data_IF_176379356620
#
_entry.id   IF_176379356620
#
_cell.length_a   1.000
_cell.length_b   1.000
_cell.length_c   1.000
_cell.angle_alpha   90.00
_cell.angle_beta   90.00
_cell.angle_gamma   90.00
#
_symmetry.space_group_name_H-M   'P 1'
#
loop_
_entity.id
_entity.type
_entity.pdbx_description
1 polymer ?
#
# COMPACT_ATOMS: atom_id res chain seq x y z
N UNK A 1 -5.08 -50.72 30.36
CA UNK A 1 -4.74 -51.06 31.64
C UNK A 1 -3.83 -50.28 32.25
N UNK A 2 -3.50 -49.04 32.65
CA UNK A 2 -2.73 -48.86 34.48
C UNK A 2 -1.31 -48.70 34.35
N UNK A 3 -0.79 -47.56 33.97
CA UNK A 3 -0.44 -46.67 35.30
C UNK A 3 0.55 -46.93 36.31
N UNK A 4 1.15 -46.05 36.74
CA UNK A 4 1.60 -45.76 37.73
C UNK A 4 3.54 -45.98 37.66
N UNK A 5 4.33 -44.85 38.38
CA UNK A 5 4.41 -43.57 39.34
C UNK A 5 5.74 -43.04 38.98
N UNK A 6 5.29 -41.59 39.18
CA UNK A 6 6.36 -40.76 39.69
C UNK A 6 7.41 -41.09 41.33
N UNK A 7 8.52 -40.99 41.24
CA UNK A 7 9.25 -40.30 42.49
C UNK A 7 10.21 -39.15 42.22
N UNK A 8 10.02 -38.47 43.01
CA UNK A 8 10.49 -37.09 42.71
C UNK A 8 12.28 -36.90 43.56
N UNK A 9 12.93 -36.31 43.05
CA UNK A 9 14.16 -36.17 43.35
C UNK A 9 14.89 -34.70 43.84
N UNK A 10 15.06 -34.57 45.10
CA UNK A 10 15.39 -32.96 45.54
C UNK A 10 17.09 -33.17 45.77
N UNK A 11 17.72 -32.47 45.19
CA UNK A 11 19.32 -32.53 45.44
C UNK A 11 19.80 -31.63 46.41
N UNK A 12 20.77 -32.16 47.76
CA UNK A 12 21.25 -31.16 48.31
C UNK A 12 21.64 -30.16 48.81
N UNK A 13 22.04 -28.80 49.54
CA UNK A 13 22.14 -27.79 49.70
C UNK A 13 23.65 -28.25 49.80
N UNK A 14 24.82 -27.68 49.60
CA UNK A 14 26.28 -27.97 49.64
C UNK A 14 26.68 -25.97 50.23
N UNK A 15 27.03 -25.93 51.56
CA UNK A 15 27.80 -24.34 51.74
C UNK A 15 28.96 -24.71 51.70
N UNK A 16 29.88 -23.36 51.78
CA UNK A 16 30.96 -23.18 52.25
C UNK A 16 32.26 -23.04 51.35
N UNK A 17 32.68 -22.75 50.60
CA UNK A 17 34.06 -22.07 50.16
C UNK A 17 35.39 -22.58 50.56
N UNK A 18 35.97 -22.70 49.50
CA UNK A 18 37.29 -21.84 49.95
C UNK A 18 38.27 -21.81 48.49
N UNK A 19 38.50 -20.86 47.78
CA UNK A 19 39.71 -20.53 47.01
C UNK A 19 40.78 -20.69 46.00
N UNK A 20 40.40 -19.98 45.08
CA UNK A 20 41.55 -20.24 43.86
C UNK A 20 41.40 -19.92 42.48
N UNK A 21 41.86 -18.38 41.96
CA UNK A 21 42.41 -18.65 40.72
C UNK A 21 41.71 -18.37 39.74
N UNK A 22 41.24 -16.86 39.11
CA UNK A 22 42.19 -16.49 37.90
C UNK A 22 41.61 -17.26 36.99
N UNK A 23 40.04 -16.68 35.94
CA UNK A 23 39.92 -15.99 34.72
C UNK A 23 38.42 -15.60 34.22
N UNK A 24 38.32 -14.51 33.80
CA UNK A 24 37.72 -13.58 33.50
C UNK A 24 36.15 -14.20 32.67
N UNK A 25 35.16 -14.29 33.40
CA UNK A 25 34.07 -14.38 33.15
C UNK A 25 33.65 -13.22 32.44
N UNK A 26 33.44 -13.53 31.18
CA UNK A 26 32.97 -12.37 29.81
C UNK A 26 31.66 -12.30 30.64
N UNK A 27 31.50 -10.56 30.12
CA UNK A 27 30.29 -10.02 30.25
C UNK A 27 29.60 -10.29 29.53
N UNK A 28 28.53 -10.87 29.11
CA UNK A 28 27.72 -12.00 27.79
C UNK A 28 27.04 -10.67 27.87
N UNK A 29 27.31 -9.28 27.18
CA UNK A 29 26.66 -8.17 26.83
C UNK A 29 25.75 -8.96 25.73
N UNK A 30 24.45 -9.53 25.97
CA UNK A 30 23.40 -9.36 25.54
C UNK A 30 22.85 -7.76 25.05
N UNK A 31 23.58 -7.83 23.80
CA UNK A 31 22.95 -6.29 22.97
C UNK A 31 21.55 -6.86 22.35
N UNK A 32 20.48 -6.45 23.55
CA UNK A 32 19.34 -6.21 22.65
C UNK A 32 19.77 -4.81 22.43
N UNK A 33 19.39 -5.26 20.65
CA UNK A 33 19.42 -4.19 19.58
C UNK A 33 18.45 -3.73 19.90
N UNK A 34 17.63 -2.28 20.34
CA UNK A 34 16.78 -1.34 19.86
C UNK A 34 17.24 -1.32 18.86
N UNK A 35 16.41 -2.16 17.62
CA UNK A 35 16.56 -0.99 16.57
C UNK A 35 15.00 -0.44 16.90
N UNK A 36 15.68 0.98 16.69
CA UNK A 36 14.54 2.21 16.28
C UNK A 36 14.36 1.90 15.01
N UNK A 37 12.46 1.47 15.36
CA UNK A 37 11.70 0.84 14.42
C UNK A 37 11.74 2.56 13.76
N UNK A 38 12.32 2.61 12.14
CA UNK A 38 12.56 3.71 11.35
C UNK A 38 11.13 3.66 10.67
N UNK A 39 10.76 5.00 10.56
CA UNK A 39 9.47 4.97 10.09
C UNK A 39 9.46 4.23 8.59
N UNK A 40 8.74 3.01 8.55
CA UNK A 40 8.49 2.99 6.99
C UNK A 40 7.72 3.27 6.24
N UNK A 41 7.83 3.60 4.76
CA UNK A 41 7.00 4.27 4.09
C UNK A 41 5.88 3.03 3.48
N UNK A 42 4.63 3.01 3.49
CA UNK A 42 4.45 1.54 2.62
C UNK A 42 4.12 2.28 1.19
N UNK A 43 4.62 1.71 0.37
CA UNK A 43 4.92 2.10 -1.45
C UNK A 43 3.84 0.72 -1.56
N UNK A 44 3.02 1.55 -2.90
CA UNK A 44 1.91 0.46 -3.52
C UNK A 44 2.34 0.87 -5.12
N UNK A 45 2.27 0.15 -5.92
CA UNK A 45 2.34 -0.04 -7.47
C UNK A 45 1.85 -1.01 -7.71
N UNK A 46 1.10 -0.86 -9.28
CA UNK A 46 0.60 -1.93 -10.26
C UNK A 46 0.93 -2.25 -11.71
N UNK A 47 0.93 -3.66 -11.86
CA UNK A 47 1.10 -3.66 -13.29
C UNK A 47 0.63 -4.95 -13.63
N UNK A 48 0.76 -5.37 -15.33
CA UNK A 48 -0.56 -6.09 -15.54
C UNK A 48 -0.13 -7.13 -15.97
N UNK A 49 1.23 -7.83 -15.49
CA UNK A 49 2.03 -8.82 -16.26
C UNK A 49 2.89 -9.61 -15.11
N UNK A 50 2.58 -10.64 -14.78
CA UNK A 50 3.41 -10.84 -13.81
C UNK A 50 5.05 -11.47 -14.10
N UNK A 51 5.36 -11.27 -15.30
CA UNK A 51 6.65 -11.00 -15.74
C UNK A 51 7.49 -9.54 -15.09
N UNK A 52 6.50 -8.55 -15.56
CA UNK A 52 6.60 -7.29 -14.84
C UNK A 52 6.66 -6.89 -13.75
N UNK A 53 5.50 -8.16 -13.01
CA UNK A 53 5.63 -7.87 -11.61
C UNK A 53 6.69 -8.36 -11.18
N UNK A 54 7.44 -9.57 -11.41
CA UNK A 54 8.33 -10.20 -10.95
C UNK A 54 9.72 -9.07 -11.42
N UNK A 55 10.11 -8.29 -12.04
CA UNK A 55 11.02 -7.23 -12.76
C UNK A 55 11.06 -6.37 -11.17
N UNK A 56 9.70 -5.79 -11.19
CA UNK A 56 9.48 -4.96 -10.10
C UNK A 56 10.33 -5.15 -8.63
N UNK A 57 9.83 -6.65 -8.41
CA UNK A 57 10.10 -7.84 -7.29
C UNK A 57 11.47 -7.83 -7.08
N UNK A 58 12.51 -8.33 -8.35
CA UNK A 58 13.60 -8.06 -8.20
C UNK A 58 14.37 -6.87 -8.22
N UNK A 59 13.89 -5.98 -8.37
CA UNK A 59 14.21 -4.38 -8.47
C UNK A 59 14.28 -3.75 -7.02
N UNK A 60 13.31 -4.04 -6.56
CA UNK A 60 12.89 -3.76 -4.89
C UNK A 60 13.92 -4.50 -4.11
N UNK A 61 14.08 -5.78 -3.82
CA UNK A 61 14.69 -6.56 -3.18
C UNK A 61 16.07 -6.67 -3.83
N UNK A 62 16.97 -6.56 -4.67
CA UNK A 62 18.51 -5.94 -5.47
C UNK A 62 19.06 -5.02 -5.02
N UNK A 63 18.04 -3.89 -4.54
CA UNK A 63 18.43 -2.45 -4.42
C UNK A 63 18.30 -2.55 -2.50
N UNK A 64 17.83 -3.70 -1.90
CA UNK A 64 17.86 -3.71 -0.48
C UNK A 64 16.75 -2.48 0.28
N UNK A 65 15.53 -2.72 -0.73
CA UNK A 65 14.46 -1.37 0.18
C UNK A 65 13.72 -2.06 0.51
N UNK A 66 13.22 -3.34 0.61
CA UNK A 66 12.78 -4.26 1.00
C UNK A 66 12.94 -5.56 1.18
N UNK A 67 12.97 -6.62 2.29
CA UNK A 67 13.67 -8.42 1.67
C UNK A 67 12.12 -8.52 1.25
N UNK A 68 10.81 -8.25 0.98
CA UNK A 68 9.89 -8.80 0.70
C UNK A 68 8.58 -8.00 0.01
N UNK A 69 7.97 -8.47 -1.35
CA UNK A 69 6.86 -7.33 -1.63
C UNK A 69 5.64 -8.66 -1.70
N UNK A 70 4.71 -8.12 -1.20
CA UNK A 70 3.10 -8.38 -1.41
C UNK A 70 2.62 -8.42 -2.82
N UNK A 71 2.22 -9.28 -3.28
CA UNK A 71 1.17 -9.48 -4.64
C UNK A 71 0.19 -9.48 -4.68
N UNK A 72 -1.27 -8.75 -5.26
CA UNK A 72 -2.47 -9.28 -4.94
C UNK A 72 -2.94 -8.76 -6.76
N UNK A 73 -4.11 -10.14 -7.13
CA UNK A 73 -4.35 -9.66 -8.49
C UNK A 73 -5.88 -8.71 -8.09
N UNK A 74 -6.32 -8.09 -8.69
CA UNK A 74 -7.48 -6.88 -8.77
C UNK A 74 -7.70 -6.45 -10.04
N UNK A 75 -9.05 -5.57 -10.04
CA UNK A 75 -9.14 -5.16 -11.33
C UNK A 75 -8.90 -3.45 -11.21
N UNK A 76 -8.75 -3.03 -12.08
CA UNK A 76 -8.40 -1.26 -12.16
C UNK A 76 -9.57 -0.84 -13.02
N UNK A 77 -10.27 -0.24 -12.83
CA UNK A 77 -10.80 1.28 -14.02
C UNK A 77 -10.31 2.57 -13.74
N UNK A 78 -10.38 2.93 -14.48
CA UNK A 78 -9.94 4.36 -14.74
C UNK A 78 -10.16 4.98 -16.35
N UNK A 79 -10.03 6.05 -16.73
CA UNK A 79 -10.56 6.72 -17.91
C UNK A 79 -9.30 6.69 -18.98
N UNK A 80 -9.65 6.17 -19.85
CA UNK A 80 -8.85 6.43 -21.04
C UNK A 80 -9.32 6.15 -22.27
N UNK A 81 -8.98 6.91 -23.24
CA UNK A 81 -9.28 7.25 -24.99
C UNK A 81 -10.77 7.99 -24.61
N UNK A 82 -11.18 7.98 -24.01
CA UNK A 82 -12.75 8.81 -23.71
C UNK A 82 -13.88 7.84 -23.46
N UNK A 83 -13.08 6.87 -22.61
CA UNK A 83 -14.40 5.36 -21.86
C UNK A 83 -13.63 5.23 -20.80
N UNK A 84 -13.77 4.18 -19.63
CA UNK A 84 -14.30 3.43 -18.74
C UNK A 84 -13.07 2.87 -19.64
N UNK A 85 -11.87 2.31 -18.96
CA UNK A 85 -11.33 0.93 -18.95
C UNK A 85 -11.65 0.03 -17.61
N UNK A 86 -11.12 -1.22 -17.62
CA UNK A 86 -11.55 -2.44 -16.72
C UNK A 86 -10.81 -3.48 -17.12
N UNK A 87 -9.17 -3.17 -16.30
CA UNK A 87 -8.22 -4.11 -16.53
C UNK A 87 -7.62 -5.07 -15.40
N UNK A 88 -7.28 -6.19 -15.82
CA UNK A 88 -6.86 -7.22 -14.33
C UNK A 88 -5.72 -6.48 -14.33
N UNK A 89 -5.17 -6.62 -13.17
CA UNK A 89 -3.73 -5.85 -13.09
C UNK A 89 -3.15 -6.87 -11.20
N UNK A 90 -1.40 -6.28 -10.98
CA UNK A 90 -1.53 -7.14 -10.12
C UNK A 90 -0.59 -6.24 -9.53
N UNK A 91 -1.28 -5.94 -8.29
CA UNK A 91 -0.67 -4.78 -7.19
C UNK A 91 0.74 -5.50 -6.41
N UNK A 92 1.42 -4.56 -6.12
CA UNK A 92 2.43 -5.01 -5.23
C UNK A 92 2.53 -3.51 -4.64
N UNK A 93 2.77 -3.94 -2.88
CA UNK A 93 2.84 -3.62 -2.26
C UNK A 93 4.15 -3.86 -1.37
N UNK A 94 4.81 -2.68 -0.60
CA UNK A 94 5.98 -3.08 0.50
C UNK A 94 6.40 -2.22 1.55
N UNK A 95 7.21 -2.51 2.28
CA UNK A 95 7.51 -1.08 3.77
C UNK A 95 9.35 -1.11 3.22
N UNK A 96 9.43 0.12 3.14
CA UNK A 96 10.21 0.82 2.93
C UNK A 96 11.15 1.99 3.67
N UNK A 97 12.69 1.91 4.04
CA UNK A 97 12.74 3.34 4.90
C UNK A 97 13.03 4.47 4.40
N UNK A 98 13.40 4.31 2.68
CA UNK A 98 13.13 5.70 1.74
C UNK A 98 11.91 5.13 0.88
N UNK A 99 11.16 6.22 0.86
CA UNK A 99 10.28 6.94 -0.43
C UNK A 99 10.31 7.14 -1.54
N UNK A 100 11.62 8.21 -1.62
CA UNK A 100 12.24 8.92 -2.58
C UNK A 100 13.40 7.40 -3.46
N UNK A 101 13.76 6.69 -2.97
CA UNK A 101 14.85 5.38 -3.20
C UNK A 101 13.72 4.45 -3.89
N UNK A 102 12.53 3.85 -3.07
CA UNK A 102 11.47 3.27 -3.11
C UNK A 102 10.52 3.82 -4.26
N UNK A 103 10.55 4.78 -5.14
CA UNK A 103 9.63 6.06 -6.26
C UNK A 103 10.93 5.25 -7.72
N UNK A 104 12.27 5.75 -7.34
CA UNK A 104 13.13 5.87 -8.21
C UNK A 104 13.13 3.89 -9.08
N UNK A 105 13.33 3.24 -7.87
CA UNK A 105 13.70 1.86 -8.20
C UNK A 105 12.43 1.14 -8.33
N UNK A 106 11.26 1.30 -8.19
CA UNK A 106 10.17 1.03 -8.81
C UNK A 106 9.84 1.47 -10.07
N UNK A 107 10.04 2.87 -10.51
CA UNK A 107 9.84 3.32 -11.69
C UNK A 107 10.90 2.42 -12.57
N UNK A 108 12.09 2.24 -12.58
CA UNK A 108 13.02 1.87 -13.34
C UNK A 108 13.02 0.47 -13.59
N UNK A 109 12.40 -0.05 -13.15
CA UNK A 109 11.71 -1.57 -13.36
C UNK A 109 10.38 -1.72 -14.16
N UNK A 110 9.63 -0.56 -14.07
CA UNK A 110 8.12 -0.53 -14.26
C UNK A 110 8.26 -0.94 -16.40
N UNK A 111 7.09 -0.96 -16.43
CA UNK A 111 6.33 -1.55 -17.92
C UNK A 111 5.71 -0.41 -18.57
N UNK A 112 5.17 0.52 -17.33
CA UNK A 112 4.21 1.81 -17.83
C UNK A 112 5.06 2.67 -17.69
N UNK A 113 4.51 3.62 -18.96
CA UNK A 113 5.32 5.24 -19.04
C UNK A 113 4.41 5.61 -17.85
N UNK A 114 3.55 5.85 -17.21
CA UNK A 114 2.72 6.45 -16.05
C UNK A 114 2.92 5.69 -15.19
N UNK A 115 3.65 4.76 -14.39
CA UNK A 115 3.06 4.14 -13.37
C UNK A 115 2.81 4.64 -12.09
N UNK A 116 1.42 3.98 -11.78
CA UNK A 116 1.25 4.47 -10.24
C UNK A 116 2.08 4.17 -9.57
N UNK A 117 2.35 5.29 -8.67
CA UNK A 117 3.64 4.83 -7.24
C UNK A 117 3.32 5.40 -6.29
N UNK A 118 2.46 5.36 -5.38
CA UNK A 118 1.82 5.65 -4.42
C UNK A 118 2.53 5.49 -2.55
N UNK A 119 2.36 6.14 -1.79
CA UNK A 119 2.78 6.09 -0.25
C UNK A 119 1.41 7.03 0.45
N UNK A 120 1.02 6.27 1.73
CA UNK A 120 0.47 7.35 2.80
C UNK A 120 1.13 8.46 3.37
N UNK A 121 0.69 9.66 3.46
CA UNK A 121 1.08 10.73 4.27
C UNK A 121 0.20 11.35 5.36
N UNK A 122 0.63 11.62 5.85
CA UNK A 122 0.35 12.38 7.34
C UNK A 122 -0.32 13.83 7.15
N UNK A 123 0.48 14.33 6.29
CA UNK A 123 -0.59 15.55 5.39
C UNK A 123 -0.80 16.23 4.28
N UNK A 124 -1.67 17.09 4.34
CA UNK A 124 -2.61 17.30 3.19
C UNK A 124 -1.36 17.28 2.55
N UNK A 125 -1.28 16.57 0.57
CA UNK A 125 -0.60 16.47 -0.45
C UNK A 125 -1.66 17.51 -1.36
N UNK A 126 -2.87 17.38 -1.32
CA UNK A 126 -3.78 17.73 -2.67
C UNK A 126 -4.28 16.26 -3.68
N UNK A 127 -3.86 14.74 -3.25
CA UNK A 127 -4.66 13.82 -3.49
C UNK A 127 -4.86 13.08 -2.44
N UNK A 128 -5.62 11.78 -2.53
CA UNK A 128 -6.37 11.23 -1.48
C UNK A 128 -6.46 9.95 -1.93
N UNK A 129 -6.08 8.39 -0.91
CA UNK A 129 -6.62 7.49 -1.48
C UNK A 129 -7.81 6.67 -0.36
N UNK A 130 -9.04 6.64 -1.13
CA UNK A 130 -10.73 6.30 -0.37
C UNK A 130 -10.67 4.87 -0.23
N UNK A 131 -10.95 4.22 0.65
CA UNK A 131 -10.85 2.79 0.82
C UNK A 131 -12.55 2.99 0.96
N UNK A 132 -13.01 1.64 0.46
CA UNK A 132 -14.58 1.69 0.75
C UNK A 132 -14.62 0.11 0.36
N UNK A 133 -15.29 -0.48 1.62
CA UNK A 133 -15.98 -1.58 1.80
C UNK A 133 -17.09 -2.24 1.33
N UNK A 134 -17.46 -3.78 0.60
CA UNK A 134 -18.83 -3.96 0.28
C UNK A 134 -18.94 -3.45 -1.16
N UNK A 135 -17.83 -2.71 -1.91
CA UNK A 135 -18.12 -2.34 -3.52
C UNK A 135 -17.89 -3.12 -4.25
N UNK A 136 -18.74 -3.08 -5.52
CA UNK A 136 -19.05 -4.21 -6.61
C UNK A 136 -18.06 -3.26 -7.78
N UNK A 137 -17.98 -4.30 -8.98
CA UNK A 137 -17.78 -3.43 -10.18
C UNK A 137 -18.35 -2.19 -10.51
N UNK A 138 -19.73 -2.52 -10.69
CA UNK A 138 -20.79 -1.29 -11.18
C UNK A 138 -20.16 -0.17 -10.43
N UNK A 139 -19.97 0.03 -9.10
CA UNK A 139 -19.29 1.14 -8.23
C UNK A 139 -18.53 1.50 -8.06
N UNK A 140 -17.04 0.91 -8.70
CA UNK A 140 -15.91 1.06 -9.33
C UNK A 140 -16.28 1.82 -11.06
N UNK A 141 -17.13 1.62 -11.70
CA UNK A 141 -17.43 1.97 -12.98
C UNK A 141 -17.93 3.03 -12.83
N UNK A 142 -19.11 3.23 -12.02
CA UNK A 142 -19.98 4.98 -11.71
C UNK A 142 -19.23 6.26 -11.14
N UNK A 143 -17.98 5.35 -10.16
CA UNK A 143 -17.42 6.28 -10.12
C UNK A 143 -15.95 7.19 -10.86
N UNK A 144 -15.64 6.29 -11.59
CA UNK A 144 -14.51 6.25 -12.67
C UNK A 144 -15.50 7.37 -13.81
N UNK A 145 -16.42 6.91 -14.09
CA UNK A 145 -17.35 7.45 -15.29
C UNK A 145 -18.24 8.98 -14.92
N UNK A 146 -17.84 9.18 -13.58
CA UNK A 146 -18.12 11.08 -13.42
C UNK A 146 -17.38 11.64 -13.37
N UNK A 147 -16.08 11.22 -13.84
CA UNK A 147 -14.64 11.59 -14.03
C UNK A 147 -14.31 12.31 -12.74
N UNK A 148 -15.22 11.72 -11.50
CA UNK A 148 -14.14 12.33 -10.17
C UNK A 148 -13.06 11.79 -9.25
N UNK A 149 -13.00 10.56 -10.25
CA UNK A 149 -12.07 9.73 -9.71
C UNK A 149 -11.19 9.17 -11.02
N UNK A 150 -10.07 9.20 -10.55
CA UNK A 150 -8.84 9.12 -11.68
C UNK A 150 -8.68 8.04 -12.10
N UNK A 151 -8.93 6.84 -10.89
CA UNK A 151 -8.74 5.29 -10.94
C UNK A 151 -9.11 5.16 -9.64
N UNK A 152 -9.61 3.35 -9.86
CA UNK A 152 -10.30 2.81 -8.32
C UNK A 152 -10.22 1.46 -8.65
N UNK A 153 -9.51 0.91 -7.82
CA UNK A 153 -8.97 -0.59 -7.61
C UNK A 153 -9.77 -1.35 -7.04
N UNK A 154 -10.29 -2.58 -7.57
CA UNK A 154 -11.20 -3.48 -7.30
C UNK A 154 -10.33 -4.60 -6.67
N UNK A 155 -10.50 -5.21 -5.14
CA UNK A 155 -9.27 -6.27 -4.69
C UNK A 155 -10.68 -6.81 -4.01
N UNK A 156 -11.65 -7.76 -4.55
CA UNK A 156 -12.90 -8.80 -3.68
C UNK A 156 -13.98 -7.90 -3.62
N UNK A 157 -13.85 -7.50 -2.19
CA UNK A 157 -14.69 -6.06 -2.02
C UNK A 157 -14.55 -4.78 -1.80
N UNK A 158 -13.53 -5.01 -1.61
CA UNK A 158 -12.28 -3.54 -1.24
C UNK A 158 -12.24 -2.43 -2.17
N UNK A 159 -12.32 -1.61 -2.35
CA UNK A 159 -12.34 -0.32 -3.73
C UNK A 159 -11.49 0.96 -3.04
N UNK A 160 -10.09 0.24 -3.21
CA UNK A 160 -9.39 2.04 -3.35
C UNK A 160 -8.96 2.94 -4.78
N UNK A 161 -9.63 3.90 -4.17
CA UNK A 161 -10.37 5.11 -4.82
C UNK A 161 -8.93 6.12 -4.61
N UNK A 162 -8.49 6.80 -6.21
CA UNK A 162 -7.75 7.40 -6.15
C UNK A 162 -8.12 8.70 -7.16
N UNK A 163 -8.39 10.12 -5.99
CA UNK A 163 -8.55 11.34 -6.29
C UNK A 163 -7.65 12.85 -5.83
N UNK A 164 -8.28 13.81 -6.22
CA UNK A 164 -7.79 14.96 -5.57
C UNK A 164 -8.37 14.93 -3.93
N UNK A 165 -7.97 15.79 -3.42
CA UNK A 165 -8.67 16.32 -2.36
C UNK A 165 -9.56 16.92 -2.22
N UNK A 166 -10.09 17.64 -3.37
CA UNK A 166 -10.68 18.79 -3.93
C UNK A 166 -11.89 17.99 -3.77
N UNK A 167 -11.62 16.68 -5.14
CA UNK A 167 -13.02 16.39 -5.15
C UNK A 167 -13.81 15.33 -4.10
N UNK A 168 -12.63 14.67 -3.29
CA UNK A 168 -13.00 14.00 -2.14
C UNK A 168 -14.63 14.08 -1.80
N UNK A 169 -15.52 15.40 -1.68
CA UNK A 169 -16.49 15.74 -1.12
C UNK A 169 -17.48 15.39 -2.30
N UNK A 170 -17.34 15.43 -3.33
CA UNK A 170 -17.96 14.64 -4.70
C UNK A 170 -17.66 13.68 -4.34
N UNK A 171 -16.94 13.20 -4.55
CA UNK A 171 -16.84 11.69 -4.78
C UNK A 171 -17.66 10.49 -3.31
N UNK A 172 -17.74 11.44 -2.11
CA UNK A 172 -18.26 10.82 -1.41
C UNK A 172 -20.20 10.47 -1.86
N UNK A 173 -20.48 11.52 -2.33
CA UNK A 173 -22.05 11.76 -2.64
C UNK A 173 -22.16 10.72 -3.65
N UNK A 174 -21.24 10.33 -4.72
CA UNK A 174 -21.83 9.65 -5.95
C UNK A 174 -21.34 8.08 -5.27
N UNK A 175 -20.40 7.41 -4.26
CA UNK A 175 -20.24 6.22 -3.28
C UNK A 175 -21.49 6.21 -2.53
N UNK A 176 -21.75 7.19 -1.82
CA UNK A 176 -22.83 7.07 -0.89
C UNK A 176 -24.23 6.25 -1.74
N UNK A 177 -24.69 7.01 -3.05
CA UNK A 177 -25.59 6.91 -3.91
C UNK A 177 -25.52 5.36 -4.50
N UNK A 178 -24.12 4.85 -4.68
CA UNK A 178 -23.91 3.61 -5.93
C UNK A 178 -23.78 2.49 -4.38
N UNK A 179 -23.23 2.90 -3.20
CA UNK A 179 -22.87 1.59 -2.42
C UNK A 179 -23.33 2.06 -1.35
N UNK A 180 -24.28 3.04 -0.50
CA UNK A 180 -24.94 3.42 0.82
C UNK A 180 -23.72 3.58 1.67
N UNK A 181 -22.56 3.80 1.17
CA UNK A 181 -21.67 3.89 1.93
C UNK A 181 -20.32 5.39 1.68
N UNK A 182 -19.46 5.78 2.54
CA UNK A 182 -18.53 6.91 1.79
C UNK A 182 -17.09 6.20 1.95
N UNK A 183 -16.20 6.96 1.19
CA UNK A 183 -14.93 6.41 1.25
C UNK A 183 -14.07 6.67 2.74
N UNK A 184 -12.96 6.49 3.43
CA UNK A 184 -12.34 6.41 4.01
C UNK A 184 -11.38 7.06 3.37
N UNK A 185 -10.77 8.35 3.82
CA UNK A 185 -9.64 8.93 3.02
C UNK A 185 -8.30 9.05 3.51
N UNK A 186 -7.23 8.32 3.20
CA UNK A 186 -5.95 9.06 3.26
C UNK A 186 -4.86 9.80 2.43
N UNK A 187 -4.49 10.97 2.93
CA UNK A 187 -3.50 12.11 2.04
C UNK A 187 -2.50 10.66 1.66
N UNK A 188 -2.10 10.91 0.17
CA UNK A 188 -0.59 10.43 0.08
C UNK A 188 -0.41 11.21 -0.98
N UNK A 189 1.41 10.75 -1.28
CA UNK A 189 2.14 11.12 -1.96
C UNK A 189 2.73 9.91 -3.26
N UNK A 190 3.11 10.26 -4.23
CA UNK A 190 3.44 9.49 -5.12
C UNK A 190 4.54 10.03 -5.99
N UNK A 191 4.69 9.18 -7.40
CA UNK A 191 5.64 9.98 -7.98
C UNK A 191 5.23 10.86 -9.37
N UNK A 192 5.36 11.69 -9.73
CA UNK A 192 5.15 12.91 -10.24
C UNK A 192 4.40 13.05 -11.18
N UNK A 193 4.73 12.01 -12.34
CA UNK A 193 3.97 11.85 -13.31
C UNK A 193 2.36 11.62 -13.36
N UNK A 194 2.44 10.33 -12.51
CA UNK A 194 0.95 10.09 -11.70
C UNK A 194 -0.03 11.19 -11.51
N UNK A 195 0.70 11.85 -10.16
CA UNK A 195 -0.13 12.60 -9.65
C UNK A 195 -0.14 13.42 -10.17
N UNK A 196 0.12 13.89 -11.94
CA UNK A 196 0.11 15.10 -12.32
C UNK A 196 -1.06 14.26 -13.41
N UNK A 197 -1.37 12.80 -14.10
CA UNK A 197 -2.53 12.57 -14.77
C UNK A 197 -3.18 12.82 -13.64
N UNK A 198 -3.80 12.54 -12.49
CA UNK A 198 -4.36 12.12 -11.22
C UNK A 198 -5.49 13.42 -11.09
N UNK A 199 -4.56 14.77 -11.46
CA UNK A 199 -4.71 15.76 -11.17
C UNK A 199 -5.63 16.27 -12.96
N UNK A 200 -4.87 15.70 -13.88
CA UNK A 200 -5.49 16.27 -15.07
C UNK A 200 -6.92 15.13 -15.82
N UNK A 201 -6.74 14.08 -14.72
CA UNK A 201 -8.59 13.06 -15.34
C UNK A 201 -9.57 13.33 -14.43
N UNK A 202 -9.26 14.27 -13.30
CA UNK A 202 -10.22 14.65 -11.87
C UNK A 202 -11.04 15.63 -12.59
N UNK A 203 -11.92 15.62 -12.96
CA UNK A 203 -13.02 17.04 -13.42
C UNK A 203 -13.85 17.62 -12.42
N UNK A 204 -14.06 18.33 -11.97
CA UNK A 204 -14.66 18.87 -10.84
C UNK A 204 -15.88 19.46 -11.14
N UNK A 205 -17.31 19.32 -10.67
CA UNK A 205 -18.55 19.66 -10.78
C UNK A 205 -18.27 20.69 -11.92
N UNK A 206 -18.16 21.88 -11.60
CA UNK A 206 -17.62 23.23 -12.14
C UNK A 206 -16.99 23.70 -13.24
N UNK A 207 -16.22 22.14 -14.27
CA UNK A 207 -15.30 22.00 -14.83
C UNK A 207 -15.96 21.44 -15.76
N UNK A 208 -17.11 20.53 -15.53
CA UNK A 208 -17.94 19.59 -16.62
C UNK A 208 -18.76 20.57 -17.42
N UNK A 209 -19.39 21.65 -16.90
CA UNK A 209 -20.41 22.83 -17.08
C UNK A 209 -19.53 23.27 -18.49
N UNK A 210 -18.98 22.84 -19.51
CA UNK A 210 -19.04 23.17 -21.15
C UNK A 210 -18.81 22.25 -21.75
N UNK A 211 -20.40 22.31 -22.91
CA UNK A 211 -20.43 22.47 -24.57
C UNK A 211 -21.43 22.66 -24.68
N UNK A 212 -22.15 24.42 -24.89
CA UNK A 212 -23.61 24.10 -25.60
C UNK A 212 -23.30 23.52 -26.56
N UNK A 213 -24.51 22.49 -27.25
CA UNK A 213 -24.94 22.12 -28.03
C UNK A 213 -25.01 23.17 -29.47
N UNK A 214 -23.87 23.22 -30.15
CA UNK A 214 -23.75 23.43 -31.44
C UNK A 214 -25.03 23.29 -32.13
N UNK A 215 -26.04 23.74 -32.13
CA UNK A 215 -27.32 23.33 -33.45
C UNK A 215 -26.60 23.43 -34.31
#
# INVERSE_FOLDING_TARGET
ALAARLVRWQPPRLSGQLMGRGLAAGVCLQFASYATMASAWHVITTTDTADASTKIKEGVVSSKIADQVTEENIRSFYWWEGKVQDDPEIRLSFDAPDKEKAVSTVAASHNYDVPMIIYPETTPTGFVMGELANATPEVAEKLVSSRLVACAQLSGASLAIKTTQEASASVNAVALEASGAVPTWQPIGGNEAYLKWVREEVKLPHEQVVKPHST
#
